data_IF_416418319993
#
_entry.id   IF_416418319993
#
_cell.length_a   1.000
_cell.length_b   1.000
_cell.length_c   1.000
_cell.angle_alpha   90.00
_cell.angle_beta   90.00
_cell.angle_gamma   90.00
#
_symmetry.space_group_name_H-M   'P 1'
#
loop_
_entity.id
_entity.type
_entity.pdbx_description
1 polymer ?
#
# COMPACT_ATOMS: atom_id res chain seq x y z
N UNK A 1 -15.10 3.45 -11.33
CA UNK A 1 -14.53 2.70 -10.46
C UNK A 1 -15.17 3.16 -8.70
N UNK A 2 -15.77 2.37 -7.88
CA UNK A 2 -16.21 2.72 -7.23
C UNK A 2 -14.77 3.15 -5.88
N UNK A 3 -14.84 4.78 -5.31
CA UNK A 3 -13.77 4.98 -4.47
C UNK A 3 -14.54 5.22 -3.02
N UNK A 4 -13.91 4.64 -2.23
CA UNK A 4 -14.61 4.96 -0.66
C UNK A 4 -13.75 5.40 0.11
N UNK A 5 -13.45 6.60 0.65
CA UNK A 5 -12.39 7.40 1.40
C UNK A 5 -12.47 5.93 3.08
N UNK A 6 -11.13 5.97 3.37
CA UNK A 6 -11.42 5.21 4.64
C UNK A 6 -10.88 6.40 5.64
N UNK A 7 -11.77 6.97 6.57
CA UNK A 7 -11.24 7.74 7.35
C UNK A 7 -10.78 7.22 9.05
N UNK A 8 -9.91 7.97 9.60
CA UNK A 8 -9.45 7.03 10.90
C UNK A 8 -11.04 6.90 12.15
N UNK A 9 -11.79 7.47 11.50
CA UNK A 9 -13.04 7.11 12.62
C UNK A 9 -14.05 6.12 12.03
N UNK A 10 -13.53 6.00 10.86
CA UNK A 10 -14.17 4.94 10.00
C UNK A 10 -13.63 3.44 10.38
N UNK A 11 -12.34 3.65 11.08
CA UNK A 11 -11.79 2.13 11.55
C UNK A 11 -12.17 1.72 12.80
N UNK A 12 -12.80 0.71 13.38
CA UNK A 12 -13.07 0.40 14.72
C UNK A 12 -11.59 -0.26 15.16
N UNK A 13 -10.68 -0.78 14.87
CA UNK A 13 -9.69 -1.91 15.41
C UNK A 13 -8.90 -1.98 14.39
N UNK A 14 -7.33 -2.19 14.74
CA UNK A 14 -6.56 -2.91 14.15
C UNK A 14 -5.51 -3.66 15.01
N UNK A 15 -5.33 -4.68 14.45
CA UNK A 15 -4.40 -6.08 14.99
C UNK A 15 -3.37 -6.21 14.10
N UNK A 16 -2.11 -5.66 15.13
CA UNK A 16 -0.72 -6.22 14.29
C UNK A 16 0.14 -7.16 14.93
N UNK A 17 0.51 -8.54 14.21
CA UNK A 17 1.55 -9.06 14.72
C UNK A 17 1.61 -10.66 13.95
N UNK A 18 2.83 -11.77 14.15
CA UNK A 18 2.92 -12.63 13.85
C UNK A 18 1.74 -13.97 14.13
N UNK A 19 0.71 -13.94 13.65
CA UNK A 19 -0.23 -14.95 14.28
C UNK A 19 0.40 -16.30 14.65
N UNK A 20 -0.28 -17.01 15.32
CA UNK A 20 0.48 -18.43 15.68
C UNK A 20 0.82 -19.12 14.65
N UNK A 21 1.56 -20.01 14.23
CA UNK A 21 2.15 -20.66 13.35
C UNK A 21 2.72 -19.97 11.81
N UNK A 22 2.75 -18.60 11.73
CA UNK A 22 2.94 -18.23 10.31
C UNK A 22 4.39 -17.40 11.17
N UNK A 23 5.26 -16.72 9.88
CA UNK A 23 6.36 -16.64 10.07
C UNK A 23 6.62 -14.52 9.81
N UNK A 24 5.21 -14.30 9.25
CA UNK A 24 5.41 -12.82 8.87
C UNK A 24 3.96 -12.39 9.73
N UNK A 25 4.11 -10.86 9.40
CA UNK A 25 3.35 -9.93 10.05
C UNK A 25 1.96 -10.19 9.39
N UNK A 26 1.02 -9.53 10.32
CA UNK A 26 -0.18 -9.30 9.59
C UNK A 26 -0.83 -8.42 10.28
N UNK A 27 -1.48 -7.36 9.11
CA UNK A 27 -2.16 -6.27 9.82
C UNK A 27 -3.86 -6.77 9.38
N UNK A 28 -4.38 -6.72 10.30
CA UNK A 28 -5.69 -6.71 10.64
C UNK A 28 -6.50 -5.49 10.77
N UNK A 29 -7.29 -5.04 9.63
CA UNK A 29 -7.91 -3.71 9.91
C UNK A 29 -9.42 -3.72 9.81
N UNK A 30 -10.05 -3.74 11.04
CA UNK A 30 -11.46 -3.71 11.09
C UNK A 30 -12.20 -2.41 11.25
N UNK A 31 -12.84 -2.17 9.47
CA UNK A 31 -13.84 -1.10 9.28
C UNK A 31 -15.42 -1.41 9.56
N UNK A 32 -15.70 -2.21 10.32
CA UNK A 32 -17.11 -2.17 10.70
C UNK A 32 -17.71 -3.48 10.16
N UNK A 33 -18.21 -3.38 8.69
CA UNK A 33 -18.92 -3.98 7.86
C UNK A 33 -17.75 -5.23 7.26
N UNK A 34 -16.36 -5.16 7.08
CA UNK A 34 -15.42 -6.16 6.55
C UNK A 34 -14.21 -6.01 7.37
N UNK A 35 -13.34 -7.10 7.35
CA UNK A 35 -11.83 -6.95 8.29
C UNK A 35 -11.06 -7.00 6.90
N UNK A 36 -10.22 -6.30 6.70
CA UNK A 36 -8.89 -6.36 5.85
C UNK A 36 -7.90 -6.84 5.93
N UNK A 37 -7.12 -8.10 5.61
CA UNK A 37 -6.05 -8.76 6.13
C UNK A 37 -4.93 -8.56 5.19
N UNK A 38 -4.63 -7.57 5.48
CA UNK A 38 -2.64 -7.50 4.89
C UNK A 38 -1.44 -8.31 5.31
N UNK A 39 -0.84 -8.69 4.31
CA UNK A 39 0.47 -9.11 4.20
C UNK A 39 1.26 -8.08 4.33
N UNK A 40 2.09 -8.88 5.12
CA UNK A 40 3.81 -8.00 5.54
C UNK A 40 4.13 -7.33 3.87
N UNK A 41 4.58 -8.21 3.02
CA UNK A 41 4.90 -7.53 1.82
C UNK A 41 3.96 -6.35 1.34
N UNK A 42 3.07 -6.62 1.56
CA UNK A 42 1.54 -4.99 1.15
C UNK A 42 1.96 -3.80 1.97
N UNK A 43 2.29 -4.15 3.27
CA UNK A 43 2.13 -3.15 4.13
C UNK A 43 3.95 -2.47 4.05
N UNK A 44 4.82 -3.23 4.00
CA UNK A 44 5.99 -2.96 3.80
C UNK A 44 6.17 -2.21 2.47
N UNK A 45 5.56 -2.14 1.59
CA UNK A 45 5.74 -1.81 -0.14
C UNK A 45 5.03 -0.15 -0.20
N UNK A 46 3.88 -0.23 0.45
CA UNK A 46 3.00 0.92 1.21
C UNK A 46 3.53 1.63 1.55
N UNK A 47 4.40 1.85 3.11
CA UNK A 47 5.04 2.39 3.85
C UNK A 47 6.38 3.08 3.20
N UNK A 48 7.12 1.96 2.43
CA UNK A 48 7.90 2.27 1.56
C UNK A 48 8.00 3.71 0.61
N UNK A 49 6.80 3.57 0.13
CA UNK A 49 6.42 4.75 -0.80
C UNK A 49 5.85 5.75 0.14
N UNK A 50 5.01 5.68 0.63
CA UNK A 50 4.47 6.44 2.08
C UNK A 50 5.74 7.91 2.17
N UNK A 51 6.95 6.69 2.90
CA UNK A 51 7.97 7.60 3.32
C UNK A 51 8.81 8.18 2.19
N UNK A 52 8.69 7.92 1.03
CA UNK A 52 9.82 8.09 0.29
C UNK A 52 8.69 9.56 -0.07
N UNK A 53 7.61 9.61 -0.08
CA UNK A 53 7.10 10.97 -0.65
C UNK A 53 7.19 11.53 0.24
N UNK A 54 7.01 11.32 2.08
CA UNK A 54 7.02 12.09 3.35
C UNK A 54 8.00 12.79 3.90
N UNK A 55 9.10 11.96 3.32
CA UNK A 55 10.28 12.33 3.91
C UNK A 55 11.07 13.18 2.72
N UNK A 56 11.06 12.79 1.28
CA UNK A 56 11.89 13.48 0.18
C UNK A 56 11.43 14.78 -0.23
N UNK A 57 12.51 16.03 -0.34
CA UNK A 57 12.26 17.41 -0.08
C UNK A 57 11.50 17.70 -1.54
N UNK A 58 11.55 17.06 -2.48
CA UNK A 58 11.16 17.54 -3.88
C UNK A 58 10.14 16.09 -4.68
N UNK A 59 10.05 14.99 -3.79
CA UNK A 59 9.22 13.86 -4.95
C UNK A 59 7.93 14.23 -4.03
N UNK A 60 7.02 14.49 -4.92
CA UNK A 60 5.22 14.24 -5.03
C UNK A 60 4.69 13.24 -5.39
N UNK A 61 4.56 12.18 -6.20
CA UNK A 61 4.21 11.35 -6.35
C UNK A 61 5.05 9.98 -6.68
N UNK A 62 4.18 8.37 -6.79
CA UNK A 62 4.08 7.50 -6.47
C UNK A 62 3.81 6.61 -7.39
N UNK A 63 3.71 5.96 -8.23
CA UNK A 63 3.23 4.61 -8.43
C UNK A 63 3.45 2.88 -8.03
N UNK A 64 3.18 2.34 -7.53
CA UNK A 64 3.65 1.00 -7.26
C UNK A 64 2.29 0.29 -8.25
N UNK A 65 3.56 -0.92 -8.79
CA UNK A 65 2.46 -1.91 -9.50
C UNK A 65 3.11 -3.20 -8.78
N UNK A 66 2.02 -3.90 -9.24
CA UNK A 66 2.26 -5.76 -8.76
C UNK A 66 3.32 -6.69 -9.74
N UNK A 67 4.41 -6.74 -9.77
CA UNK A 67 5.08 -7.37 -10.21
C UNK A 67 5.91 -8.97 -9.83
N UNK A 68 5.77 -10.09 -9.87
CA UNK A 68 6.57 -11.22 -10.03
C UNK A 68 7.88 -10.76 -10.47
N UNK A 69 8.99 -11.05 -8.91
CA UNK A 69 10.04 -10.60 -9.41
C UNK A 69 10.95 -12.38 -9.64
N UNK A 70 11.54 -12.97 -10.36
CA UNK A 70 12.45 -13.49 -10.24
C UNK A 70 13.38 -13.60 -10.01
N UNK A 71 14.15 -13.20 -9.85
CA UNK A 71 15.15 -12.45 -9.16
C UNK A 71 15.30 -11.50 -7.56
N UNK A 72 15.54 -11.55 -6.49
CA UNK A 72 14.81 -11.02 -5.36
C UNK A 72 15.87 -11.67 -4.30
N UNK A 73 16.17 -10.91 -3.39
CA UNK A 73 16.68 -11.52 -2.16
C UNK A 73 16.18 -12.40 -1.55
N UNK A 74 17.14 -13.14 -0.62
CA UNK A 74 16.39 -14.41 -0.22
C UNK A 74 15.16 -13.83 1.41
N UNK A 75 14.28 -14.10 1.48
CA UNK A 75 13.07 -14.04 2.33
C UNK A 75 12.41 -12.91 2.04
N UNK A 76 12.18 -12.34 0.55
CA UNK A 76 11.37 -11.45 0.42
C UNK A 76 10.41 -12.01 -0.42
N UNK A 77 9.36 -11.52 -0.61
CA UNK A 77 7.71 -11.92 -1.34
C UNK A 77 7.84 -12.13 -2.50
N UNK A 78 8.12 -13.45 -3.62
CA UNK A 78 7.64 -13.56 -5.05
C UNK A 78 7.33 -11.85 -5.47
N UNK A 79 6.05 -11.68 -5.27
CA UNK A 79 5.04 -10.61 -6.07
C UNK A 79 5.11 -9.35 -4.67
N UNK A 80 6.12 -8.38 -5.67
CA UNK A 80 6.41 -7.14 -5.10
C UNK A 80 5.35 -5.64 -5.54
N UNK A 81 4.99 -4.89 -5.02
CA UNK A 81 4.96 -3.43 -5.49
C UNK A 81 5.83 -2.65 -5.51
N UNK A 82 6.28 -2.36 -6.95
CA UNK A 82 7.23 -1.77 -7.57
C UNK A 82 6.77 -0.54 -8.00
N UNK A 83 7.82 0.69 -8.12
CA UNK A 83 7.90 1.79 -8.59
C UNK A 83 7.56 1.90 -10.18
N UNK A 84 6.64 2.21 -10.80
CA UNK A 84 6.32 2.08 -12.38
C UNK A 84 7.38 3.53 -13.32
N UNK A 85 7.39 3.33 -13.66
CA UNK A 85 8.08 4.57 -15.24
C UNK A 85 7.22 5.72 -15.30
N UNK A 86 6.12 5.60 -14.50
CA UNK A 86 5.34 7.01 -14.85
C UNK A 86 6.08 7.89 -14.11
N UNK A 87 5.89 9.06 -14.54
CA UNK A 87 6.15 10.48 -13.98
C UNK A 87 5.33 10.77 -12.79
N UNK A 88 5.95 12.07 -12.32
CA UNK A 88 5.10 12.06 -11.42
C UNK A 88 3.99 12.96 -11.24
N UNK A 89 3.77 13.58 -12.52
CA UNK A 89 2.80 14.41 -13.21
C UNK A 89 1.08 13.58 -13.76
N UNK A 90 1.95 12.56 -14.27
CA UNK A 90 0.91 11.49 -14.76
C UNK A 90 0.23 11.06 -13.24
N UNK A 91 0.48 10.87 -12.73
CA UNK A 91 0.47 10.17 -10.93
C UNK A 91 -0.44 11.13 -10.75
N UNK A 92 -0.20 12.05 -10.45
CA UNK A 92 -0.85 12.96 -10.00
C UNK A 92 -1.96 13.40 -10.44
N UNK A 93 -2.22 13.74 -12.15
CA UNK A 93 -3.26 13.99 -12.78
C UNK A 93 -4.43 12.30 -12.72
N UNK A 94 -4.04 11.40 -12.17
CA UNK A 94 -5.00 10.35 -12.48
C UNK A 94 -5.01 10.42 -10.69
N UNK A 95 -4.59 10.76 -10.15
CA UNK A 95 -5.26 11.20 -8.60
C UNK A 95 -6.45 11.98 -8.39
N UNK A 96 -6.22 13.53 -9.02
CA UNK A 96 -7.02 14.11 -9.13
C UNK A 96 -8.39 13.79 -9.77
N UNK A 97 -8.25 12.88 -10.88
CA UNK A 97 -9.46 12.14 -11.50
C UNK A 97 -10.16 11.14 -10.77
N UNK A 98 -9.49 10.60 -10.14
CA UNK A 98 -9.96 9.32 -9.07
C UNK A 98 -11.03 10.11 -7.86
N UNK A 99 -9.87 11.48 -7.52
CA UNK A 99 -10.64 12.14 -6.23
C UNK A 99 -11.67 12.55 -6.41
N UNK A 100 -12.12 13.03 -7.64
CA UNK A 100 -12.80 13.63 -8.71
C UNK A 100 -14.33 13.03 -8.93
N UNK A 101 -13.92 11.75 -8.92
CA UNK A 101 -14.92 10.61 -9.08
C UNK A 101 -15.38 10.77 -10.57
N UNK A 102 -14.23 11.37 -11.25
CA UNK A 102 -14.09 10.78 -13.08
C UNK A 102 -14.01 9.88 -13.22
#
# INVERSE_FOLDING_TARGET
MQVRVLRNQDVRRVLIGVPRGHRHIRVLLDIGDVVLVLQEATVSNITRAFLSILLHPQKAAVELRCVKLEDRKSGYAEYQLIESDRSEEEVLAEMDSILAGE
#
